data_IF_728157404029
#
_entry.id   IF_728157404029
#
_cell.length_a   1.000
_cell.length_b   1.000
_cell.length_c   1.000
_cell.angle_alpha   90.00
_cell.angle_beta   90.00
_cell.angle_gamma   90.00
#
_symmetry.space_group_name_H-M   'P 1'
#
loop_
_entity.id
_entity.type
_entity.pdbx_description
1 polymer ?
#
# COMPACT_ATOMS: atom_id res chain seq x y z
N UNK A 1 -20.78 10.86 11.82
CA UNK A 1 -19.27 11.12 10.81
C UNK A 1 -18.47 10.16 10.66
N UNK A 2 -18.42 9.50 9.45
CA UNK A 2 -17.63 9.07 8.87
C UNK A 2 -15.88 8.99 8.52
N UNK A 3 -14.94 8.83 9.64
CA UNK A 3 -13.77 8.92 9.48
C UNK A 3 -13.24 8.42 8.13
N UNK A 4 -12.81 8.96 7.31
CA UNK A 4 -11.63 8.63 6.12
C UNK A 4 -10.30 8.87 7.15
N UNK A 5 -9.86 7.61 6.66
CA UNK A 5 -8.49 7.18 7.30
C UNK A 5 -7.64 7.63 6.17
N UNK A 6 -7.06 8.67 5.65
CA UNK A 6 -6.48 8.62 5.15
C UNK A 6 -4.85 8.26 5.35
N UNK A 7 -4.05 7.33 4.85
CA UNK A 7 -3.36 6.70 4.73
C UNK A 7 -2.02 7.71 4.10
N UNK A 8 -2.32 7.95 3.05
CA UNK A 8 -1.37 8.39 2.23
C UNK A 8 -1.40 10.00 2.28
N UNK A 9 -1.24 10.86 3.61
CA UNK A 9 -1.20 12.47 3.59
C UNK A 9 -0.24 13.17 2.23
N UNK A 10 -0.93 13.55 1.77
CA UNK A 10 -0.55 13.86 0.41
C UNK A 10 0.88 14.73 -0.01
N UNK A 11 1.74 13.91 -0.57
CA UNK A 11 3.33 13.97 -0.49
C UNK A 11 3.27 14.34 -2.08
N UNK A 12 4.04 15.71 -2.61
CA UNK A 12 3.07 15.90 -3.51
C UNK A 12 4.91 16.33 -4.81
N UNK A 13 5.80 14.86 -4.43
CA UNK A 13 7.26 15.04 -4.53
C UNK A 13 7.39 13.52 -5.18
N UNK A 14 6.71 12.76 -6.41
CA UNK A 14 6.90 11.65 -6.82
C UNK A 14 6.72 11.16 -8.24
N UNK A 15 6.21 12.21 -8.67
CA UNK A 15 5.36 12.66 -10.68
C UNK A 15 6.25 11.21 -11.47
N UNK A 16 7.86 11.56 -11.19
CA UNK A 16 8.89 10.58 -12.44
C UNK A 16 8.47 9.16 -11.96
N UNK A 17 8.54 9.01 -10.69
CA UNK A 17 8.69 7.77 -9.77
C UNK A 17 7.05 6.77 -10.52
N UNK A 18 6.05 8.12 -10.37
CA UNK A 18 4.35 7.63 -10.71
C UNK A 18 4.70 7.59 -12.24
N UNK A 19 5.06 8.13 -13.22
CA UNK A 19 4.72 8.50 -14.61
C UNK A 19 4.30 7.15 -15.42
N UNK A 20 4.94 6.10 -15.11
CA UNK A 20 4.62 4.48 -15.46
C UNK A 20 3.81 3.61 -15.10
N UNK A 21 3.49 4.29 -13.79
CA UNK A 21 2.51 3.21 -12.91
C UNK A 21 1.00 2.37 -13.69
N UNK A 22 0.76 1.66 -13.53
CA UNK A 22 -0.45 1.02 -13.36
C UNK A 22 -1.76 2.41 -13.27
N UNK A 23 -2.99 1.66 -13.96
CA UNK A 23 -3.93 2.60 -13.35
C UNK A 23 -4.44 1.99 -11.18
N UNK A 24 -4.29 2.81 -10.36
CA UNK A 24 -4.63 2.60 -9.10
C UNK A 24 -5.71 1.09 -9.32
N UNK A 25 -5.52 0.15 -8.24
CA UNK A 25 -6.60 -1.13 -7.90
C UNK A 25 -6.93 -0.86 -6.33
N UNK A 26 -8.53 -1.54 -6.65
CA UNK A 26 -9.74 -1.44 -5.55
C UNK A 26 -9.36 -2.84 -4.47
N UNK A 27 -9.33 -2.92 -3.39
CA UNK A 27 -9.05 -3.77 -2.86
C UNK A 27 -10.11 -3.87 -1.43
N UNK A 28 -11.14 -4.96 -1.62
CA UNK A 28 -11.98 -5.11 -0.16
C UNK A 28 -11.40 -5.54 0.84
N UNK A 29 -11.10 -5.50 1.94
CA UNK A 29 -10.99 -6.19 2.89
C UNK A 29 -12.31 -6.37 4.02
N UNK A 30 -12.72 -7.70 3.54
CA UNK A 30 -13.85 -8.21 4.30
C UNK A 30 -14.13 -8.09 5.80
N UNK A 31 -12.87 -7.83 6.43
CA UNK A 31 -12.49 -8.49 8.11
C UNK A 31 -13.29 -6.48 8.51
N UNK A 32 -12.99 -5.69 8.09
CA UNK A 32 -13.09 -4.25 8.43
C UNK A 32 -14.50 -3.14 7.42
N UNK A 33 -14.68 -4.12 6.61
CA UNK A 33 -16.21 -3.45 5.51
C UNK A 33 -15.25 -2.73 4.71
N UNK A 34 -14.44 -2.11 4.35
CA UNK A 34 -13.19 -1.12 3.71
C UNK A 34 -12.69 -1.75 2.31
N UNK A 35 -12.80 -0.50 1.65
CA UNK A 35 -11.99 -0.45 0.51
C UNK A 35 -10.60 0.42 0.50
N UNK A 36 -9.29 -0.36 -0.26
CA UNK A 36 -8.37 0.18 -0.03
C UNK A 36 -8.00 0.43 -1.73
N UNK A 37 -7.69 1.59 -1.94
CA UNK A 37 -6.94 1.74 -3.17
C UNK A 37 -5.65 2.06 -2.95
N UNK A 38 -5.24 1.33 -4.11
CA UNK A 38 -3.66 1.18 -3.73
C UNK A 38 -2.99 1.69 -5.34
N UNK A 39 -1.70 2.21 -5.21
CA UNK A 39 -1.32 2.67 -6.64
C UNK A 39 0.30 1.41 -6.29
N UNK A 40 0.48 0.49 -7.98
CA UNK A 40 1.46 -0.37 -7.63
C UNK A 40 2.50 0.55 -8.39
N UNK A 41 3.90 0.27 -8.18
CA UNK A 41 5.09 0.76 -8.75
C UNK A 41 6.17 0.00 -9.46
N UNK A 42 6.32 -0.09 -10.70
CA UNK A 42 6.76 -0.32 -12.01
C UNK A 42 8.43 -0.09 -11.12
N UNK A 43 8.59 1.47 -11.02
CA UNK A 43 10.40 1.37 -10.39
C UNK A 43 10.63 0.91 -9.21
N UNK A 44 12.23 0.29 -9.50
CA UNK A 44 12.54 -0.77 -8.25
C UNK A 44 13.47 -0.09 -7.41
N UNK A 45 13.45 1.59 -7.54
CA UNK A 45 13.79 2.77 -7.13
C UNK A 45 12.61 3.43 -6.13
N UNK A 46 12.69 3.59 -5.18
CA UNK A 46 11.72 4.13 -4.61
C UNK A 46 12.12 5.61 -3.19
N UNK A 47 11.84 6.70 -3.70
CA UNK A 47 12.32 7.68 -2.56
C UNK A 47 11.24 7.71 -1.11
N UNK A 48 11.88 7.68 -0.53
CA UNK A 48 11.45 8.24 1.07
C UNK A 48 10.35 6.94 1.74
N UNK A 49 10.58 6.03 1.41
CA UNK A 49 10.41 4.83 2.05
C UNK A 49 11.20 4.11 3.40
N UNK A 50 10.91 4.02 4.39
CA UNK A 50 11.67 2.92 4.96
C UNK A 50 10.62 1.55 5.69
N UNK A 51 11.30 0.66 5.63
CA UNK A 51 10.86 -0.83 6.03
C UNK A 51 10.85 -0.47 7.99
N UNK A 52 9.57 -1.12 8.26
CA UNK A 52 9.42 -1.30 9.13
C UNK A 52 9.27 -2.55 9.98
N UNK A 53 8.51 -3.54 9.32
CA UNK A 53 8.95 -5.07 9.63
C UNK A 53 8.23 -5.80 8.24
N UNK A 54 8.91 -7.19 8.29
CA UNK A 54 8.95 -8.16 7.28
C UNK A 54 8.01 -9.17 8.23
N UNK A 55 6.70 -9.46 7.89
CA UNK A 55 5.85 -10.91 8.14
C UNK A 55 6.16 -11.68 7.32
N UNK A 56 6.75 -13.04 7.54
CA UNK A 56 6.63 -13.90 6.85
C UNK A 56 5.53 -15.05 6.99
N UNK A 57 5.18 -16.01 5.70
CA UNK A 57 4.39 -17.08 5.64
C UNK A 57 2.84 -16.23 5.25
N UNK A 58 2.70 -14.78 5.26
CA UNK A 58 1.35 -14.23 4.42
C UNK A 58 0.79 -14.20 3.14
N UNK A 59 -0.21 -15.81 2.88
CA UNK A 59 -0.64 -16.17 2.00
C UNK A 59 -0.70 -15.46 1.12
N UNK A 60 -1.65 -14.13 1.66
CA UNK A 60 -2.05 -13.45 0.26
C UNK A 60 -1.95 -11.98 0.12
N UNK A 61 -1.65 -11.09 -1.24
CA UNK A 61 -1.58 -9.58 -0.94
C UNK A 61 -2.39 -9.01 0.02
N UNK A 62 -3.63 -8.87 -0.17
CA UNK A 62 -5.21 -8.50 0.51
C UNK A 62 -4.96 -8.44 2.25
N UNK A 63 -3.81 -9.87 2.74
CA UNK A 63 -4.02 -9.95 4.12
C UNK A 63 -2.78 -9.16 4.47
N UNK A 64 -1.81 -8.82 3.60
CA UNK A 64 -0.53 -7.82 3.51
C UNK A 64 -1.13 -6.73 3.20
N UNK A 65 -2.14 -6.06 2.75
CA UNK A 65 -2.61 -4.77 3.13
C UNK A 65 -3.50 -4.86 3.82
N UNK A 66 -4.19 -5.85 4.59
CA UNK A 66 -5.04 -5.62 5.75
C UNK A 66 -4.12 -5.25 7.08
N UNK A 67 -2.67 -5.57 7.05
CA UNK A 67 -1.91 -6.17 8.18
C UNK A 67 -1.25 -4.28 8.13
N UNK A 68 -0.54 -3.80 6.49
CA UNK A 68 -0.46 -2.24 6.71
C UNK A 68 -1.77 -1.45 7.00
N UNK A 69 -2.94 -1.68 6.71
CA UNK A 69 -4.06 -0.56 6.88
C UNK A 69 -4.43 -0.87 8.68
N UNK A 70 -4.19 -1.71 9.42
CA UNK A 70 -4.46 -1.80 10.70
C UNK A 70 -3.32 -0.92 11.39
N UNK A 71 -2.07 -0.83 10.88
CA UNK A 71 -1.20 0.53 11.26
C UNK A 71 -1.10 1.27 10.44
N UNK A 72 -2.10 2.19 9.93
CA UNK A 72 -2.18 3.56 8.93
C UNK A 72 -2.83 4.40 10.04
N UNK A 73 -2.90 4.01 11.01
CA UNK A 73 -2.68 5.21 12.03
C UNK A 73 -1.42 6.31 12.50
N UNK A 74 -1.34 7.69 12.41
CA UNK A 74 -0.19 8.39 12.26
C UNK A 74 0.98 7.88 11.64
N UNK A 75 0.06 7.53 10.06
CA UNK A 75 0.77 7.08 8.74
C UNK A 75 2.19 6.58 9.24
N UNK A 76 1.93 5.19 10.14
CA UNK A 76 3.15 4.55 10.70
C UNK A 76 3.25 3.64 9.53
N UNK A 77 2.24 3.30 8.59
CA UNK A 77 2.20 2.35 7.50
C UNK A 77 0.81 2.72 6.41
N UNK A 78 1.89 2.54 5.35
CA UNK A 78 1.37 3.79 4.17
C UNK A 78 2.10 2.92 2.47
N UNK A 79 2.78 1.85 2.87
CA UNK A 79 3.16 0.90 1.87
C UNK A 79 3.40 -0.20 2.21
N UNK A 80 3.16 -1.06 1.01
CA UNK A 80 3.94 -2.66 0.96
C UNK A 80 4.32 -2.75 0.42
N UNK A 81 5.67 -4.25 0.70
CA UNK A 81 6.09 -5.04 -0.62
C UNK A 81 6.28 -6.53 -0.52
N UNK A 82 5.80 -7.23 -1.12
CA UNK A 82 4.63 -8.14 -1.16
C UNK A 82 5.50 -9.30 -2.25
N UNK A 83 6.42 -10.46 -1.65
CA UNK A 83 7.20 -11.37 -2.60
C UNK A 83 6.00 -12.31 -2.60
N UNK A 84 6.39 -13.71 -4.02
CA UNK A 84 6.08 -14.39 -4.35
C UNK A 84 6.46 -15.50 -3.39
N UNK A 85 7.15 -15.23 -2.61
CA UNK A 85 7.89 -16.27 -0.99
C UNK A 85 6.98 -16.15 0.15
N UNK A 86 5.91 -15.02 0.24
CA UNK A 86 4.52 -14.67 1.05
C UNK A 86 5.56 -14.18 2.18
N UNK A 87 6.35 -13.40 1.92
CA UNK A 87 7.15 -12.45 2.78
C UNK A 87 5.82 -10.84 2.32
N UNK A 88 5.67 -10.24 3.83
CA UNK A 88 5.23 -8.83 3.46
C UNK A 88 5.81 -7.78 3.87
N UNK A 89 6.30 -6.95 3.75
CA UNK A 89 7.36 -5.66 4.34
C UNK A 89 6.61 -4.60 4.66
N UNK A 90 6.10 -4.41 5.30
CA UNK A 90 5.31 -2.89 5.99
C UNK A 90 6.13 -1.60 5.69
N UNK A 91 5.66 -0.35 5.37
CA UNK A 91 6.89 0.29 4.89
C UNK A 91 5.88 1.71 5.69
N UNK A 92 7.03 2.48 5.60
CA UNK A 92 6.49 4.13 6.33
C UNK A 92 6.65 4.81 5.17
N UNK A 93 6.55 6.28 5.06
CA UNK A 93 7.52 7.55 4.96
C UNK A 93 8.37 7.96 5.38
N UNK A 94 9.99 8.11 4.80
CA UNK A 94 11.04 8.59 5.32
C UNK A 94 11.31 10.27 5.11
N UNK A 95 10.80 10.91 6.13
CA UNK A 95 11.71 12.06 5.43
C UNK A 95 12.85 12.67 5.32
N UNK A 96 13.86 11.21 5.33
CA UNK A 96 15.43 11.56 4.70
C UNK A 96 15.49 11.24 3.43
N UNK A 97 14.69 11.08 2.87
CA UNK A 97 14.75 10.95 1.41
C UNK A 97 15.79 9.36 0.95
N UNK A 98 15.70 8.80 2.04
CA UNK A 98 16.25 7.17 1.70
C UNK A 98 16.11 6.41 0.74
N UNK A 99 16.41 5.85 -0.54
CA UNK A 99 16.30 4.71 -1.62
C UNK A 99 15.68 3.71 -0.80
N UNK A 100 14.46 3.39 -1.32
CA UNK A 100 14.13 1.93 -0.94
C UNK A 100 14.30 0.92 -2.07
N UNK A 101 15.02 -0.11 -2.05
CA UNK A 101 15.12 -1.30 -3.05
C UNK A 101 14.06 -1.75 -3.00
N UNK A 102 13.10 -1.96 -3.97
CA UNK A 102 12.15 -3.03 -4.39
C UNK A 102 12.63 -4.01 -4.33
N UNK A 103 12.51 -5.32 -3.06
CA UNK A 103 12.53 -7.13 -3.69
C UNK A 103 12.61 -7.17 -4.65
N UNK A 104 13.14 -8.24 -4.97
CA UNK A 104 13.33 -9.25 -6.41
C UNK A 104 11.97 -9.65 -6.38
N UNK A 105 11.51 -10.11 -7.54
CA UNK A 105 10.32 -10.62 -7.78
C UNK A 105 8.95 -10.36 -7.18
N UNK A 106 8.69 -9.21 -6.31
CA UNK A 106 7.97 -8.75 -5.52
C UNK A 106 6.94 -7.58 -6.08
N UNK A 107 6.02 -7.20 -5.36
CA UNK A 107 5.07 -6.30 -5.77
C UNK A 107 5.21 -5.08 -4.52
N UNK A 108 5.53 -3.91 -4.72
CA UNK A 108 5.16 -2.43 -4.15
C UNK A 108 4.35 -2.02 -4.64
N UNK A 109 3.37 -1.44 -3.67
CA UNK A 109 2.04 -0.51 -3.42
C UNK A 109 2.32 0.17 -2.38
N UNK A 110 1.93 1.79 -2.72
CA UNK A 110 1.45 2.36 -1.59
C UNK A 110 -0.19 2.22 -1.84
N UNK A 111 -0.65 2.80 -0.16
CA UNK A 111 -2.14 2.79 -0.02
C UNK A 111 -2.24 3.91 0.22
N UNK A 112 -3.09 4.35 -1.26
CA UNK A 112 -3.44 5.86 -1.41
C UNK A 112 -4.63 6.27 0.27
N UNK A 113 -5.83 5.26 -0.01
CA UNK A 113 -6.68 5.74 1.34
C UNK A 113 -7.39 4.56 1.44
N UNK A 114 -7.81 4.24 2.46
CA UNK A 114 -9.33 3.46 2.53
C UNK A 114 -9.87 4.03 2.91
N UNK A 115 -11.78 3.49 2.59
CA UNK A 115 -13.20 4.09 3.07
C UNK A 115 -13.68 2.93 3.16
N UNK A 116 -14.84 3.18 3.92
CA UNK A 116 -16.37 2.12 4.22
C UNK A 116 -16.23 1.74 2.68
N UNK A 117 -17.09 0.62 2.63
CA UNK A 117 -17.32 0.02 1.96
C UNK A 117 -17.66 -1.64 1.50
N UNK A 118 -18.52 -1.75 0.16
CA UNK A 118 -18.38 -3.47 0.07
C UNK A 118 -17.96 -3.71 -0.92
N UNK A 119 -18.38 -5.62 -1.20
CA UNK A 119 -17.92 -6.49 -1.94
C UNK A 119 -17.98 -5.88 -3.36
N UNK A 120 -19.31 -4.83 -3.42
CA UNK A 120 -19.66 -4.43 -5.01
C UNK A 120 -18.63 -3.39 -5.71
N UNK A 121 -18.46 -2.85 -4.83
CA UNK A 121 -17.41 -1.58 -5.08
C UNK A 121 -16.22 -2.02 -5.60
N UNK A 122 -15.48 -3.17 -5.17
CA UNK A 122 -14.52 -4.05 -5.69
C UNK A 122 -14.67 -4.95 -7.35
N UNK A 123 -15.92 -4.85 -7.67
CA UNK A 123 -16.37 -6.00 -8.57
C UNK A 123 -16.85 -4.25 -9.90
N UNK A 124 -17.59 -3.10 -9.67
CA UNK A 124 -18.47 -2.64 -10.56
C UNK A 124 -17.79 -1.40 -11.14
N UNK A 125 -16.74 -1.67 -11.18
CA UNK A 125 -15.54 -0.65 -11.49
C UNK A 125 -14.88 -0.91 -13.15
N UNK A 126 -16.36 -1.46 -13.53
CA UNK A 126 -16.28 -1.56 -15.36
C UNK A 126 -16.52 -0.48 -16.04
#
# INVERSE_FOLDING_TARGET
MQLFIVCSIHFKHRQDERRNNPPPIRYYLKEIGEICVLEFYNSTQLSAFNPIETLENVENIKSCIYACRQQCHEDFCLAINYTKKKQCTLLRHNSKQQIYNVKSQSLFAEILFCEQGTLADEIFDF
#
